data_IF_642023316459
#
_entry.id   IF_642023316459
#
_cell.length_a   1.000
_cell.length_b   1.000
_cell.length_c   1.000
_cell.angle_alpha   90.00
_cell.angle_beta   90.00
_cell.angle_gamma   90.00
#
_symmetry.space_group_name_H-M   'P 1'
#
loop_
_entity.id
_entity.type
_entity.pdbx_description
1 polymer ?
#
# COMPACT_ATOMS: atom_id res chain seq x y z
N UNK A 1 -13.20 -8.27 -13.32
CA UNK A 1 -13.91 -8.06 -12.38
C UNK A 1 -13.57 -8.36 -10.96
N UNK A 2 -12.92 -7.78 -10.21
CA UNK A 2 -12.43 -8.00 -9.02
C UNK A 2 -13.55 -7.22 -7.98
N UNK A 3 -14.87 -7.58 -7.71
CA UNK A 3 -15.47 -6.98 -6.91
C UNK A 3 -15.28 -7.01 -5.41
N UNK A 4 -14.06 -5.68 -5.22
CA UNK A 4 -14.15 -5.07 -4.05
C UNK A 4 -15.34 -3.76 -4.00
N UNK A 5 -16.26 -4.06 -3.19
CA UNK A 5 -17.87 -3.63 -2.88
C UNK A 5 -18.38 -2.18 -3.13
N UNK A 6 -16.84 -0.88 -2.91
CA UNK A 6 -16.97 -0.02 -2.87
C UNK A 6 -16.55 1.16 -3.93
N UNK A 7 -15.27 -0.10 -4.90
CA UNK A 7 -15.18 0.91 -6.00
C UNK A 7 -15.16 0.50 -7.53
N UNK A 8 -16.02 1.29 -7.86
CA UNK A 8 -15.98 1.18 -9.59
C UNK A 8 -14.72 1.24 -10.52
N UNK A 9 -13.60 0.77 -10.29
CA UNK A 9 -12.32 0.44 -10.37
C UNK A 9 -13.05 -0.16 -12.37
N UNK A 10 -13.43 0.82 -13.24
CA UNK A 10 -13.98 0.58 -14.47
C UNK A 10 -13.19 0.58 -14.98
N UNK A 11 -12.46 -0.20 -16.30
CA UNK A 11 -11.98 0.07 -17.73
C UNK A 11 -11.79 1.64 -17.83
N UNK A 12 -11.95 2.40 -17.14
CA UNK A 12 -11.37 3.80 -17.30
C UNK A 12 -10.02 4.00 -18.07
N UNK A 13 -9.93 4.04 -19.20
CA UNK A 13 -8.74 4.22 -19.45
C UNK A 13 -7.46 5.73 -18.90
N UNK A 14 -8.63 6.55 -18.28
CA UNK A 14 -7.87 7.86 -17.78
C UNK A 14 -7.14 6.64 -16.17
N UNK A 15 -7.98 5.78 -15.43
CA UNK A 15 -7.09 4.97 -14.28
C UNK A 15 -6.13 4.56 -14.57
N UNK A 16 -6.68 3.96 -15.72
CA UNK A 16 -5.28 2.89 -16.47
C UNK A 16 -3.89 4.01 -16.58
N UNK A 17 -4.36 5.21 -17.62
CA UNK A 17 -3.17 5.87 -17.90
C UNK A 17 -2.70 6.31 -16.55
N UNK A 18 -3.43 6.53 -15.39
CA UNK A 18 -3.03 7.05 -14.42
C UNK A 18 -1.73 6.11 -13.48
N UNK A 19 -2.34 5.02 -13.26
CA UNK A 19 -1.35 3.75 -13.16
C UNK A 19 -0.13 3.36 -13.76
N UNK A 20 -0.35 3.83 -14.71
CA UNK A 20 1.02 3.39 -15.55
C UNK A 20 1.56 4.74 -15.38
N UNK A 21 1.62 5.53 -15.48
CA UNK A 21 2.03 6.60 -15.73
C UNK A 21 2.95 6.45 -13.65
N UNK A 22 2.02 7.17 -12.74
CA UNK A 22 2.75 6.56 -11.43
C UNK A 22 3.68 5.53 -11.06
N UNK A 23 3.78 4.12 -11.49
CA UNK A 23 4.48 2.99 -11.51
C UNK A 23 5.25 3.22 -12.18
N UNK A 24 6.03 4.01 -13.16
CA UNK A 24 7.46 4.53 -13.74
C UNK A 24 7.83 5.50 -12.91
N UNK A 25 6.99 6.32 -12.14
CA UNK A 25 7.73 7.10 -11.42
C UNK A 25 8.05 6.35 -10.00
N UNK A 26 7.20 5.67 -9.89
CA UNK A 26 7.87 4.69 -8.53
C UNK A 26 8.74 3.56 -8.47
N UNK A 27 9.15 3.15 -9.96
CA UNK A 27 10.27 3.26 -10.29
C UNK A 27 11.86 3.54 -10.30
N UNK A 28 11.21 4.99 -10.56
CA UNK A 28 12.66 5.67 -10.63
C UNK A 28 12.82 6.33 -8.90
N UNK A 29 11.51 6.50 -8.04
CA UNK A 29 12.14 6.66 -6.89
C UNK A 29 12.56 6.16 -5.99
N UNK A 30 12.09 4.34 -6.69
CA UNK A 30 12.67 3.23 -6.26
C UNK A 30 14.23 3.34 -6.18
N UNK A 31 14.72 3.95 -7.42
CA UNK A 31 16.45 4.04 -7.21
C UNK A 31 16.90 5.18 -6.49
N UNK A 32 16.15 5.88 -5.91
CA UNK A 32 16.61 7.36 -5.15
C UNK A 32 17.28 6.73 -4.27
N UNK A 33 18.43 7.72 -3.59
CA UNK A 33 19.24 7.53 -2.62
C UNK A 33 17.89 7.66 -1.34
N UNK A 34 16.71 8.51 -1.29
CA UNK A 34 16.14 8.70 -0.44
C UNK A 34 15.44 7.28 -0.38
N UNK A 35 15.22 6.74 -1.74
CA UNK A 35 14.53 5.19 -1.04
C UNK A 35 15.06 3.73 -0.25
N UNK A 36 16.47 4.32 -0.67
CA UNK A 36 17.60 2.86 -0.08
C UNK A 36 17.75 3.72 1.51
N UNK A 37 17.75 4.64 1.87
CA UNK A 37 17.60 5.09 3.62
C UNK A 37 16.36 4.90 3.88
N UNK A 38 15.11 4.64 3.36
CA UNK A 38 14.10 4.23 3.72
C UNK A 38 13.47 3.26 4.61
N UNK A 39 14.18 2.06 3.31
CA UNK A 39 14.36 0.81 3.72
C UNK A 39 15.35 0.15 4.32
N UNK A 40 16.22 0.89 5.05
CA UNK A 40 17.63 0.70 5.76
C UNK A 40 17.68 0.24 6.91
N UNK A 41 16.35 0.78 7.37
CA UNK A 41 16.28 0.60 8.71
C UNK A 41 15.59 -1.34 8.93
N UNK A 42 15.43 -1.40 7.95
CA UNK A 42 14.50 -2.96 7.78
C UNK A 42 13.36 -2.72 8.58
N UNK A 43 12.64 -1.98 9.48
CA UNK A 43 11.38 -1.78 9.72
C UNK A 43 10.09 -2.06 8.47
N UNK A 44 8.85 -2.49 9.03
CA UNK A 44 7.32 -2.26 7.62
C UNK A 44 6.84 -1.25 8.74
N UNK A 45 6.24 -0.42 7.72
CA UNK A 45 6.08 0.82 8.05
C UNK A 45 4.47 0.08 8.32
N UNK A 46 3.59 -0.53 8.37
CA UNK A 46 2.36 -0.93 8.76
C UNK A 46 2.32 -2.18 10.16
N UNK A 47 2.99 -3.12 10.11
CA UNK A 47 2.93 -4.54 11.57
C UNK A 47 4.43 -3.52 12.28
N UNK A 48 5.34 -2.57 11.88
CA UNK A 48 6.39 -2.14 12.89
C UNK A 48 7.52 -3.34 13.00
N UNK A 49 7.27 -4.18 12.38
CA UNK A 49 8.25 -5.38 12.94
C UNK A 49 9.32 -5.10 11.67
N UNK A 50 11.17 -5.53 12.48
CA UNK A 50 11.95 -5.86 12.07
C UNK A 50 11.95 -6.66 10.61
N UNK A 51 11.89 -6.48 9.91
CA UNK A 51 12.03 -7.68 8.65
C UNK A 51 13.27 -8.13 7.41
N UNK A 52 14.34 -6.44 8.00
CA UNK A 52 14.95 -6.25 6.98
C UNK A 52 14.87 -5.63 5.86
N UNK A 53 16.04 -5.22 5.08
CA UNK A 53 15.91 -4.01 4.25
C UNK A 53 15.28 -5.36 2.99
N UNK A 54 15.75 -6.65 2.77
CA UNK A 54 15.90 -7.13 1.94
C UNK A 54 14.16 -7.67 1.77
N UNK A 55 13.48 -7.92 2.88
CA UNK A 55 12.05 -8.50 2.64
C UNK A 55 11.14 -6.82 2.48
N UNK A 56 11.84 -5.79 2.40
CA UNK A 56 10.69 -4.79 2.32
C UNK A 56 10.24 -4.39 1.05
N UNK A 57 9.37 -3.92 0.94
CA UNK A 57 8.64 -3.99 -0.66
C UNK A 57 8.20 -2.51 -0.36
N UNK A 58 8.06 -1.55 -1.65
CA UNK A 58 7.26 -0.19 -2.10
C UNK A 58 5.88 -0.39 -2.18
N UNK A 59 5.24 0.22 -0.57
CA UNK A 59 3.69 -0.06 -1.13
C UNK A 59 3.14 1.45 -1.00
N UNK A 60 2.27 1.82 -1.71
CA UNK A 60 1.13 2.90 -1.59
C UNK A 60 0.62 3.23 -0.88
N UNK A 61 0.42 4.33 0.17
CA UNK A 61 -0.74 4.22 1.43
C UNK A 61 -1.86 4.70 0.95
N UNK A 62 -2.03 5.69 0.22
CA UNK A 62 -3.23 5.65 -1.22
C UNK A 62 -2.70 5.18 -2.33
N UNK A 63 -3.72 4.15 -2.44
CA UNK A 63 -3.48 2.77 -4.10
C UNK A 63 -3.50 3.49 -4.64
N UNK A 64 -2.61 3.39 -6.02
CA UNK A 64 -2.89 3.92 -7.36
C UNK A 64 -4.03 3.72 -7.92
N UNK A 65 -4.78 3.02 -8.10
CA UNK A 65 -6.18 2.48 -8.23
C UNK A 65 -6.90 3.96 -7.66
N UNK A 66 -7.16 4.06 -6.67
CA UNK A 66 -7.82 5.50 -5.99
C UNK A 66 -7.07 6.73 -6.07
N UNK A 67 -6.24 7.11 -7.07
CA UNK A 67 -5.93 8.06 -7.33
C UNK A 67 -4.36 8.43 -6.97
N UNK A 68 -3.63 7.49 -6.16
CA UNK A 68 -2.66 7.39 -5.40
C UNK A 68 -1.60 8.35 -6.30
N UNK A 69 -0.62 8.86 -5.56
CA UNK A 69 0.66 9.04 -6.26
C UNK A 69 1.91 8.91 -5.72
N UNK A 70 3.14 7.89 -7.05
CA UNK A 70 4.61 7.86 -6.57
C UNK A 70 5.50 9.21 -5.60
N UNK A 71 4.78 9.64 -4.66
CA UNK A 71 5.43 10.77 -3.83
C UNK A 71 6.16 10.11 -3.16
N UNK A 72 7.23 10.80 -2.34
CA UNK A 72 7.86 10.48 -0.99
C UNK A 72 6.86 10.61 0.58
N UNK A 73 5.75 11.53 0.19
CA UNK A 73 4.81 11.14 1.62
C UNK A 73 3.94 10.25 1.12
N UNK A 74 3.69 9.78 -0.14
CA UNK A 74 2.81 8.26 -0.58
C UNK A 74 3.27 6.95 -0.26
N UNK A 75 4.71 7.01 -0.56
CA UNK A 75 5.54 5.88 -0.12
C UNK A 75 5.90 5.34 0.94
N UNK A 76 5.64 3.97 0.92
CA UNK A 76 6.70 3.36 2.35
C UNK A 76 6.93 2.14 2.16
N UNK A 77 8.05 1.95 2.83
CA UNK A 77 8.38 0.37 3.30
C UNK A 77 7.66 -0.83 3.78
N UNK A 78 7.26 -1.71 3.22
CA UNK A 78 6.11 -2.26 3.91
C UNK A 78 6.86 -4.19 3.16
N UNK A 79 6.47 -4.73 4.66
CA UNK A 79 6.90 -6.39 4.34
C UNK A 79 5.58 -6.65 3.40
N UNK A 80 6.43 -8.04 2.53
CA UNK A 80 5.15 -8.59 1.79
C UNK A 80 4.04 -9.03 2.39
N UNK A 81 3.55 -9.47 3.50
CA UNK A 81 2.41 -9.82 3.94
C UNK A 81 1.83 -8.70 4.13
N UNK A 82 1.89 -7.59 4.63
CA UNK A 82 1.15 -6.98 4.94
C UNK A 82 1.06 -5.86 3.44
N UNK A 83 1.83 -5.59 2.71
CA UNK A 83 1.68 -4.87 1.03
C UNK A 83 0.39 -5.96 0.85
N UNK A 84 0.51 -7.56 0.74
CA UNK A 84 -0.54 -8.22 0.10
C UNK A 84 -1.55 -8.43 0.70
N UNK A 85 -1.86 -8.15 2.55
CA UNK A 85 -3.03 -8.03 2.93
C UNK A 85 -4.10 -6.71 2.81
N UNK A 86 -2.77 -5.68 2.72
CA UNK A 86 -3.63 -4.05 2.35
C UNK A 86 -4.33 -4.55 0.92
N UNK A 87 -3.98 -4.70 -0.32
CA UNK A 87 -4.37 -4.26 -1.82
C UNK A 87 -4.78 -3.08 -1.93
N UNK A 88 -5.79 -3.04 -2.06
CA UNK A 88 -6.08 -1.92 -2.15
C UNK A 88 -7.06 -0.53 -0.99
N UNK A 89 -6.72 -1.43 0.29
CA UNK A 89 -7.62 -0.60 1.43
C UNK A 89 -6.30 0.66 1.77
N UNK A 90 -6.56 1.29 2.23
CA UNK A 90 -5.75 2.51 3.16
C UNK A 90 -5.76 1.85 4.65
N UNK A 91 -4.66 2.71 5.37
CA UNK A 91 -4.57 2.37 6.69
C UNK A 91 -5.95 2.60 7.39
N UNK A 92 -6.64 3.49 7.39
CA UNK A 92 -7.94 3.79 7.68
C UNK A 92 -9.00 2.42 7.93
N UNK A 93 -9.06 1.91 6.45
CA UNK A 93 -10.17 0.67 6.26
C UNK A 93 -9.76 -0.51 6.94
N UNK A 94 -8.08 -0.77 6.99
CA UNK A 94 -7.36 -1.69 7.97
C UNK A 94 -8.26 -1.53 9.26
N UNK A 95 -8.21 -0.51 9.61
CA UNK A 95 -8.27 -0.30 10.97
C UNK A 95 -9.46 -0.33 11.66
N UNK A 96 -10.15 0.07 10.30
CA UNK A 96 -11.95 0.08 10.74
C UNK A 96 -12.24 -2.01 10.32
N UNK A 97 -11.70 -2.38 9.55
CA UNK A 97 -11.72 -3.64 9.71
C UNK A 97 -11.35 -4.91 10.53
N UNK A 98 -10.67 -4.36 11.42
CA UNK A 98 -9.90 -4.90 12.64
C UNK A 98 -10.67 -4.59 13.94
N UNK A 99 -10.91 -3.27 13.62
CA UNK A 99 -12.06 -2.82 15.02
C UNK A 99 -13.55 -3.83 14.52
N UNK A 100 -13.94 -4.11 13.35
CA UNK A 100 -15.18 -4.90 13.08
C UNK A 100 -15.16 -6.57 13.58
N UNK A 101 -13.53 -6.84 13.03
CA UNK A 101 -13.35 -8.51 13.35
C UNK A 101 -12.92 -8.49 15.11
N UNK A 102 -12.35 -7.38 15.75
CA UNK A 102 -12.48 -7.84 17.35
C UNK A 102 -13.93 -7.79 17.89
N UNK A 103 -14.79 -6.84 17.45
CA UNK A 103 -16.38 -7.07 17.74
C UNK A 103 -17.11 -8.26 17.77
N UNK A 104 -16.86 -8.93 16.49
CA UNK A 104 -17.29 -10.05 15.81
C UNK A 104 -17.05 -11.23 17.06
N UNK A 105 -16.23 -10.91 17.97
CA UNK A 105 -15.61 -11.72 19.10
C UNK A 105 -16.27 -11.96 20.03
N UNK A 106 -16.93 -10.93 20.80
CA UNK A 106 -17.41 -10.36 21.86
C UNK A 106 -18.74 -11.19 22.36
N UNK A 107 -19.28 -11.68 21.11
CA UNK A 107 -20.42 -12.49 21.28
C UNK A 107 -20.45 -13.48 21.64
N UNK A 108 -19.82 -14.46 22.59
CA UNK A 108 -19.73 -15.35 23.18
C UNK A 108 -19.81 -15.60 24.46
#
# INVERSE_FOLDING_TARGET
MTQESFYHLGDDDAVQRHIKLEREKGKKLRKTPWWKTQIQEGICHFCQQQVGAEALTMDHVVPLARGGKSTRGNVVPACQSCNRHKKLGTPVETILDQIRMNNDTVED
#
